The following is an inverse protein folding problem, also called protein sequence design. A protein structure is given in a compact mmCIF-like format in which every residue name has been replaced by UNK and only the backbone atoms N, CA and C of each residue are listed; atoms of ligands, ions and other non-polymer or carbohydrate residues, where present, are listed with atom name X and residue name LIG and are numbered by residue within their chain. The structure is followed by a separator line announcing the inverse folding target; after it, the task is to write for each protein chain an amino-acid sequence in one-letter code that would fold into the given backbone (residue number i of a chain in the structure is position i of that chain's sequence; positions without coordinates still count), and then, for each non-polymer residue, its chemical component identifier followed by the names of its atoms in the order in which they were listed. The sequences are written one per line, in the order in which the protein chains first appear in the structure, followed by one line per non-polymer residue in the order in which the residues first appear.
data_IF_715519366516
#
_entry.id   IF_715519366516
#
_cell.length_a   1.000
_cell.length_b   1.000
_cell.length_c   1.000
_cell.angle_alpha   90.00
_cell.angle_beta   90.00
_cell.angle_gamma   90.00
#
_symmetry.space_group_name_H-M   'P 1'
#
loop_
_entity.id
_entity.type
_entity.pdbx_description
1 polymer ?
#
# COMPACT_ATOMS: atom_id res chain seq x y z
N UNK A 1 5.32 -15.51 0.30
CA UNK A 1 4.85 -16.60 0.85
C UNK A 1 3.42 -16.46 1.88
N UNK A 2 3.60 -15.37 2.67
CA UNK A 2 2.60 -15.18 3.78
C UNK A 2 1.50 -14.30 3.14
N UNK A 3 1.28 -13.43 1.97
CA UNK A 3 0.27 -12.92 1.98
C UNK A 3 -0.99 -14.20 0.65
N UNK A 4 -0.29 -15.48 0.59
CA UNK A 4 -0.79 -16.12 -0.35
C UNK A 4 -1.51 -16.89 0.55
N UNK A 5 -1.18 -17.52 1.42
CA UNK A 5 -2.02 -18.33 2.89
C UNK A 5 -2.91 -17.31 3.62
N UNK A 6 -2.52 -16.29 3.45
CA UNK A 6 -3.81 -15.42 4.17
C UNK A 6 -5.13 -15.38 3.58
N UNK A 7 -4.69 -15.35 2.08
CA UNK A 7 -5.83 -15.35 0.96
C UNK A 7 -6.41 -16.56 0.73
N UNK A 8 -5.82 -17.86 0.86
CA UNK A 8 -6.30 -18.99 0.87
C UNK A 8 -7.47 -19.50 2.14
N UNK A 9 -6.48 -19.09 3.69
CA UNK A 9 -7.28 -19.10 4.50
C UNK A 9 -8.83 -18.54 4.21
N UNK A 10 -8.99 -17.17 4.12
CA UNK A 10 -9.87 -16.32 4.14
C UNK A 10 -10.93 -16.79 3.02
N UNK A 11 -10.74 -17.56 2.00
CA UNK A 11 -11.36 -17.99 0.90
C UNK A 11 -11.92 -19.22 1.28
N UNK A 12 -11.29 -20.28 1.97
CA UNK A 12 -11.50 -21.28 2.71
C UNK A 12 -12.72 -20.56 3.64
N UNK A 13 -12.69 -20.04 4.55
CA UNK A 13 -13.62 -19.78 5.79
C UNK A 13 -15.01 -19.09 4.90
N UNK A 14 -14.96 -18.39 3.80
CA UNK A 14 -16.08 -17.57 3.20
C UNK A 14 -16.65 -18.96 2.57
N UNK A 15 -15.98 -19.83 2.00
CA UNK A 15 -16.93 -20.83 1.63
C UNK A 15 -17.30 -21.82 2.65
N UNK A 16 -16.99 -22.01 3.87
CA UNK A 16 -17.62 -22.36 5.16
C UNK A 16 -18.77 -21.62 5.44
N UNK A 17 -19.03 -20.37 5.07
CA UNK A 17 -19.76 -19.26 5.69
C UNK A 17 -19.35 -18.91 7.05
N UNK A 18 -17.74 -19.11 7.60
CA UNK A 18 -17.76 -18.67 8.93
C UNK A 18 -16.69 -17.48 8.94
N UNK A 19 -18.23 -16.06 8.90
CA UNK A 19 -17.79 -14.80 9.07
C UNK A 19 -16.72 -14.57 10.22
N UNK A 20 -17.05 -14.90 11.24
CA UNK A 20 -16.16 -14.63 12.47
C UNK A 20 -14.61 -15.37 12.17
N UNK A 21 -14.26 -16.21 11.40
CA UNK A 21 -12.97 -16.82 10.92
C UNK A 21 -12.37 -15.53 10.19
N UNK A 22 -13.26 -15.47 9.62
CA UNK A 22 -12.41 -14.33 7.54
C UNK A 22 -12.19 -13.11 8.87
N UNK A 23 -13.55 -12.77 9.27
CA UNK A 23 -13.00 -11.15 10.22
C UNK A 23 -11.79 -11.53 11.38
N UNK A 24 -11.55 -12.57 12.00
CA UNK A 24 -10.37 -13.05 12.59
C UNK A 24 -9.20 -12.50 11.47
N UNK A 25 -9.41 -13.61 10.95
CA UNK A 25 -8.26 -13.97 9.77
C UNK A 25 -7.64 -12.70 8.98
N UNK A 26 -8.64 -11.54 8.67
CA UNK A 26 -8.15 -10.47 8.37
C UNK A 26 -7.60 -9.26 9.19
N UNK A 27 -8.33 -8.96 10.50
CA UNK A 27 -8.03 -7.78 11.72
C UNK A 27 -6.34 -8.90 11.81
N UNK A 28 -6.24 -10.03 11.76
CA UNK A 28 -4.48 -10.61 12.19
C UNK A 28 -3.54 -10.32 11.06
N UNK A 29 -4.05 -10.32 9.76
CA UNK A 29 -3.44 -9.87 8.32
C UNK A 29 -2.85 -8.46 8.39
N UNK A 30 -4.17 -7.53 8.87
CA UNK A 30 -3.85 -6.10 8.95
C UNK A 30 -2.51 -5.37 9.72
N UNK A 31 -2.84 -6.67 10.97
CA UNK A 31 -1.93 -6.26 12.49
C UNK A 31 -0.71 -6.65 12.10
N UNK A 32 -0.27 -8.08 11.34
CA UNK A 32 1.12 -8.29 10.72
C UNK A 32 1.84 -7.92 9.69
N UNK A 33 0.75 -7.25 8.79
CA UNK A 33 1.32 -5.94 7.50
C UNK A 33 2.05 -5.27 8.33
N UNK A 34 1.10 -4.56 9.49
CA UNK A 34 1.58 -3.54 10.03
C UNK A 34 2.73 -3.14 10.83
N UNK A 35 2.89 -4.25 11.46
CA UNK A 35 4.24 -4.83 12.35
C UNK A 35 5.57 -5.11 11.03
N UNK A 36 5.53 -5.74 10.58
CA UNK A 36 6.29 -5.65 9.59
C UNK A 36 6.80 -4.85 8.46
N UNK A 37 5.63 -3.86 7.97
CA UNK A 37 5.84 -2.62 7.53
C UNK A 37 5.80 -1.71 8.30
N UNK A 38 6.09 -1.46 9.79
CA UNK A 38 6.76 -0.60 10.75
C UNK A 38 8.22 -0.90 10.35
N UNK A 39 8.40 -2.05 10.73
CA UNK A 39 10.02 -2.49 11.50
C UNK A 39 10.60 -2.29 9.83
N UNK A 40 9.96 -3.03 8.75
CA UNK A 40 11.09 -2.67 7.43
C UNK A 40 10.77 -0.92 7.21
N UNK A 41 10.05 0.11 7.44
CA UNK A 41 10.20 1.08 7.28
C UNK A 41 11.31 1.87 8.09
N UNK A 42 11.12 1.67 9.85
CA UNK A 42 12.30 1.98 10.68
C UNK A 42 13.62 1.45 10.10
N UNK A 43 13.73 0.76 9.79
CA UNK A 43 14.82 0.13 9.01
C UNK A 43 15.50 1.16 7.87
N UNK A 44 14.90 0.91 7.21
CA UNK A 44 15.42 1.76 5.87
C UNK A 44 15.74 3.31 6.02
N UNK A 45 14.31 3.95 6.82
CA UNK A 45 15.12 4.98 7.33
C UNK A 45 15.76 5.02 8.23
N UNK A 46 16.45 4.26 9.12
CA UNK A 46 18.00 3.89 9.88
C UNK A 46 19.46 4.49 9.27
N UNK A 47 18.95 3.18 8.35
CA UNK A 47 20.20 3.67 6.97
C UNK A 47 19.93 4.41 5.75
N UNK A 48 18.71 5.29 5.09
CA UNK A 48 18.67 5.69 4.16
C UNK A 48 20.11 6.77 4.36
N UNK A 49 20.41 7.02 5.19
CA UNK A 49 22.16 7.60 4.33
C UNK A 49 23.24 6.92 3.45
N UNK A 50 23.07 5.88 3.21
CA UNK A 50 24.16 5.02 3.31
C UNK A 50 23.06 3.85 1.55
N UNK A 51 21.93 4.11 1.23
CA UNK A 51 21.01 4.03 0.61
C UNK A 51 21.01 4.49 -1.00
N UNK A 52 21.53 5.34 -1.08
CA UNK A 52 22.33 5.91 -2.11
C UNK A 52 23.56 5.24 -2.35
N UNK A 53 24.07 5.07 -1.60
CA UNK A 53 25.76 4.74 -2.01
C UNK A 53 25.62 3.09 -2.50
N UNK A 54 24.70 2.33 -1.64
CA UNK A 54 24.61 1.59 -1.98
C UNK A 54 24.37 0.95 -3.79
N UNK A 55 23.34 1.73 -4.41
CA UNK A 55 23.41 1.70 -5.71
C UNK A 55 24.34 2.47 -6.77
N UNK A 56 24.97 2.90 -5.97
CA UNK A 56 26.32 3.46 -6.49
C UNK A 56 26.36 5.13 -7.09
N UNK A 57 24.97 5.91 -6.56
CA UNK A 57 24.62 7.57 -6.40
C UNK A 57 25.71 8.23 -6.43
N UNK A 58 25.73 9.28 -6.95
CA UNK A 58 26.72 10.49 -6.65
C UNK A 58 26.37 10.85 -5.60
N UNK A 59 27.00 11.96 -4.74
CA UNK A 59 26.44 12.26 -3.34
C UNK A 59 25.55 13.49 -3.71
N UNK A 60 25.46 14.23 -4.79
CA UNK A 60 24.60 15.12 -5.32
C UNK A 60 22.76 14.12 -5.15
N UNK A 61 23.04 12.83 -5.72
CA UNK A 61 21.85 11.86 -5.96
C UNK A 61 21.76 11.56 -4.39
N UNK A 62 22.63 11.11 -3.49
CA UNK A 62 22.24 10.54 -2.63
C UNK A 62 21.77 11.60 -1.31
N UNK A 63 22.19 12.99 -1.76
CA UNK A 63 21.64 13.92 -0.94
C UNK A 63 20.09 14.12 -1.42
N UNK A 64 19.65 13.79 -2.20
CA UNK A 64 18.08 13.88 -2.63
C UNK A 64 18.09 12.65 -2.16
N UNK A 65 18.11 11.27 -2.14
CA UNK A 65 17.52 9.95 -1.69
C UNK A 65 17.18 10.67 -0.34
N UNK A 66 18.27 10.77 0.62
CA UNK A 66 18.44 11.12 2.05
C UNK A 66 16.94 12.56 2.57
N UNK A 67 16.75 13.10 1.48
CA UNK A 67 16.01 14.54 1.53
C UNK A 67 14.39 14.10 1.15
N UNK A 68 13.83 12.87 0.69
CA UNK A 68 12.81 12.64 0.08
C UNK A 68 12.76 10.97 0.49
N UNK A 69 13.32 10.44 0.75
CA UNK A 69 12.78 9.07 0.96
C UNK A 69 12.01 8.72 2.16
N UNK A 70 11.94 10.00 3.26
CA UNK A 70 10.73 9.44 4.00
C UNK A 70 9.41 10.12 3.67
N UNK A 71 9.45 10.71 2.45
CA UNK A 71 8.17 11.06 1.46
C UNK A 71 7.62 9.53 1.48
N UNK A 72 8.08 8.91 0.39
CA UNK A 72 8.07 7.20 0.17
C UNK A 72 7.65 6.23 1.35
N UNK A 73 8.68 6.25 2.12
CA UNK A 73 8.40 5.30 3.02
C UNK A 73 6.92 5.63 4.06
N UNK A 74 6.69 6.81 4.48
CA UNK A 74 5.49 7.21 5.25
C UNK A 74 4.03 6.78 4.37
N UNK A 75 3.57 6.44 3.45
CA UNK A 75 2.58 5.71 3.05
C UNK A 75 2.76 4.38 2.70
N UNK A 76 3.51 4.27 2.94
CA UNK A 76 4.11 2.27 3.07
C UNK A 76 3.16 1.47 3.76
N UNK A 77 2.49 2.06 4.91
CA UNK A 77 1.56 1.79 5.58
C UNK A 77 0.32 1.64 5.04
N UNK A 78 -0.35 2.22 4.45
CA UNK A 78 -1.50 2.92 4.02
C UNK A 78 -1.10 1.84 2.21
N UNK A 79 -0.11 1.54 2.44
CA UNK A 79 -0.42 0.87 0.87
C UNK A 79 -0.52 -1.07 1.28
N UNK A 80 0.00 -1.39 2.43
CA UNK A 80 0.20 -2.34 3.09
C UNK A 80 -1.20 -2.26 3.68
N UNK A 81 -2.05 -1.48 3.34
CA UNK A 81 -3.57 -1.97 3.88
C UNK A 81 -4.50 -1.87 2.93
N UNK A 82 -4.01 -1.35 1.86
CA UNK A 82 -4.93 -1.42 0.36
C UNK A 82 -4.39 -2.27 -0.33
N UNK A 83 -3.08 -3.44 0.08
CA UNK A 83 -3.13 -4.74 -0.56
C UNK A 83 -4.18 -6.16 0.48
N UNK A 84 -4.05 -5.67 1.74
CA UNK A 84 -4.60 -6.51 2.46
C UNK A 84 -6.06 -6.13 2.13
N UNK A 85 -6.65 -5.24 1.77
CA UNK A 85 -8.23 -5.36 1.41
C UNK A 85 -8.43 -5.59 0.04
N UNK A 86 -7.49 -5.50 -0.42
CA UNK A 86 -7.26 -6.42 -2.29
C UNK A 86 -8.13 -7.48 -2.28
N UNK A 87 -7.06 -8.42 -0.89
CA UNK A 87 -6.75 -9.72 -1.22
C UNK A 87 -8.50 -10.38 -0.36
N UNK A 88 -8.39 -9.65 0.60
CA UNK A 88 -9.51 -9.41 1.05
C UNK A 88 -10.93 -9.71 0.52
N UNK A 89 -10.92 -8.50 -1.08
CA UNK A 89 -12.35 -8.64 -1.98
C UNK A 89 -12.04 -9.91 -3.06
N UNK A 90 -10.87 -10.15 -3.49
CA UNK A 90 -10.51 -11.47 -4.00
C UNK A 90 -11.20 -12.80 -3.15
N UNK A 91 -10.91 -13.04 -2.21
CA UNK A 91 -11.19 -14.03 -1.18
C UNK A 91 -12.89 -14.28 -0.95
N UNK A 92 -13.59 -12.83 -0.83
CA UNK A 92 -14.70 -12.72 -1.10
C UNK A 92 -15.63 -12.78 -1.73
N UNK A 93 -15.21 -12.90 -3.42
CA UNK A 93 -15.87 -13.06 -4.75
C UNK A 93 -16.12 -12.00 -5.12
N UNK A 94 -15.75 -10.41 -4.06
CA UNK A 94 -15.70 -9.31 -4.36
C UNK A 94 -14.99 -8.52 -5.95
N UNK A 95 -14.80 -9.09 -6.95
CA UNK A 95 -13.86 -9.24 -7.70
C UNK A 95 -13.83 -7.73 -8.48
N UNK A 96 -15.25 -7.12 -8.76
CA UNK A 96 -15.57 -5.88 -9.60
C UNK A 96 -14.39 -4.53 -8.42
N UNK A 97 -14.37 -4.55 -6.89
CA UNK A 97 -13.64 -3.81 -6.16
C UNK A 97 -12.29 -4.49 -6.11
N UNK A 98 -11.88 -5.61 -6.01
CA UNK A 98 -10.31 -5.87 -5.70
C UNK A 98 -9.93 -5.37 -7.24
N UNK A 99 -10.53 -5.47 -8.28
CA UNK A 99 -10.03 -5.04 -9.51
C UNK A 99 -9.85 -3.26 -9.54
N UNK A 100 -10.93 -2.49 -8.94
CA UNK A 100 -10.79 -0.88 -8.98
C UNK A 100 -9.23 -0.75 -8.03
N UNK A 101 -9.17 -1.33 -6.80
CA UNK A 101 -8.16 -1.06 -5.97
C UNK A 101 -6.81 -1.50 -6.34
N UNK A 102 -6.67 -2.95 -7.75
CA UNK A 102 -5.49 -2.82 -8.76
C UNK A 102 -4.67 -1.98 -8.98
N UNK A 103 -6.10 -1.31 -9.57
CA UNK A 103 -5.88 -0.15 -10.81
C UNK A 103 -5.94 1.02 -10.17
N UNK A 104 -6.53 1.30 -9.24
CA UNK A 104 -6.36 2.49 -8.69
C UNK A 104 -4.83 3.26 -8.36
N UNK A 105 -4.09 2.57 -7.92
CA UNK A 105 -2.65 3.02 -7.62
C UNK A 105 -1.89 3.13 -8.54
N UNK A 106 -1.63 2.47 -9.58
CA UNK A 106 -0.93 2.92 -10.94
C UNK A 106 -1.87 4.21 -11.73
N UNK A 107 -3.48 3.99 -11.73
CA UNK A 107 -3.88 5.07 -12.37
C UNK A 107 -3.86 6.15 -11.73
N UNK A 108 -4.16 6.50 -10.36
CA UNK A 108 -3.67 7.72 -9.27
C UNK A 108 -1.77 8.39 -9.30
N UNK A 109 -1.05 7.16 -9.68
CA UNK A 109 0.35 7.37 -9.88
C UNK A 109 0.78 8.06 -11.47
N UNK A 110 -0.19 7.37 -12.15
CA UNK A 110 0.27 7.98 -13.46
C UNK A 110 -0.34 9.56 -13.79
N UNK A 111 -1.38 10.01 -12.88
CA UNK A 111 -2.37 11.17 -13.36
C UNK A 111 -1.61 12.03 -12.60
N UNK A 112 -0.77 11.68 -10.98
CA UNK A 112 0.00 12.50 -10.06
C UNK A 112 0.91 12.96 -10.70
N UNK A 113 1.81 11.82 -12.10
CA UNK A 113 3.23 12.24 -12.57
C UNK A 113 2.57 13.01 -13.74
N UNK A 114 1.64 13.46 -14.13
CA UNK A 114 1.11 14.14 -15.01
C UNK A 114 1.14 15.47 -14.65
N UNK A 115 -0.15 15.87 -13.50
CA UNK A 115 -0.10 16.74 -12.70
C UNK A 115 0.83 17.81 -11.98
N UNK A 116 1.70 17.09 -11.38
CA UNK A 116 2.66 17.69 -10.57
C UNK A 116 3.62 17.83 -10.76
N UNK A 117 4.60 17.44 -11.69
CA UNK A 117 5.07 18.04 -12.57
C UNK A 117 5.77 19.81 -12.94
N UNK A 118 4.88 20.02 -13.71
CA UNK A 118 4.43 21.08 -14.05
C UNK A 118 4.48 22.35 -13.07
N UNK A 119 3.62 21.64 -12.30
CA UNK A 119 3.25 22.54 -10.89
C UNK A 119 4.66 23.06 -10.29
N UNK A 120 5.41 21.77 -9.69
CA UNK A 120 6.77 21.69 -8.31
C UNK A 120 7.85 21.10 -9.13
N UNK A 121 7.98 21.12 -10.18
CA UNK A 121 9.31 20.70 -11.06
C UNK A 121 9.50 19.39 -10.21
N UNK A 122 10.86 19.17 -10.02
CA UNK A 122 11.25 17.91 -9.66
C UNK A 122 10.93 17.79 -8.15
N UNK A 123 9.93 18.14 -7.44
CA UNK A 123 9.52 17.71 -6.17
C UNK A 123 8.02 17.12 -6.61
N UNK A 124 7.53 17.36 -7.56
CA UNK A 124 6.09 16.70 -8.14
C UNK A 124 6.51 15.39 -8.16
N UNK A 125 7.41 15.04 -9.32
CA UNK A 125 8.20 13.72 -9.29
C UNK A 125 7.92 12.87 -8.46
N UNK A 126 8.96 13.55 -7.44
CA UNK A 126 8.94 12.75 -6.04
C UNK A 126 7.42 12.40 -5.21
N UNK A 127 6.78 13.52 -4.95
CA UNK A 127 5.48 13.66 -4.44
C UNK A 127 4.03 12.65 -4.88
N UNK A 128 4.42 12.53 -6.36
CA UNK A 128 3.23 11.99 -7.45
C UNK A 128 2.87 10.76 -6.45
N UNK A 129 4.19 9.87 -6.26
CA UNK A 129 3.32 8.15 -5.81
C UNK A 129 3.19 8.39 -4.64
N UNK A 130 3.31 8.77 -3.33
CA UNK A 130 3.04 9.34 -2.23
C UNK A 130 1.71 9.72 -1.95
N UNK A 131 1.16 10.89 -2.96
CA UNK A 131 -0.44 11.66 -2.94
C UNK A 131 -0.83 10.43 -3.21
N UNK A 132 -0.57 9.87 -4.95
CA UNK A 132 -1.34 8.58 -5.55
C UNK A 132 -1.83 7.67 -4.45
N UNK A 133 -0.81 7.34 -3.48
CA UNK A 133 -0.90 5.97 -2.07
C UNK A 133 -1.92 6.59 -0.95
N UNK A 134 -1.93 7.58 -1.24
CA UNK A 134 -2.93 8.48 -0.37
C UNK A 134 -4.71 8.08 -0.33
N UNK A 135 -4.55 8.63 -2.00
CA UNK A 135 -5.74 8.55 -2.72
C UNK A 135 -6.04 7.07 -2.52
N UNK A 136 -5.75 6.23 -3.29
CA UNK A 136 -5.68 4.59 -3.02
C UNK A 136 -6.47 4.18 -2.01
N UNK A 137 -5.50 4.47 -0.87
CA UNK A 137 -6.22 4.75 0.30
C UNK A 137 -7.33 4.58 0.73
N UNK A 138 -7.70 6.25 0.40
CA UNK A 138 -9.46 6.44 0.49
C UNK A 138 -9.97 5.96 -0.45
N UNK A 139 -9.85 5.61 -1.40
CA UNK A 139 -10.51 4.53 -2.05
C UNK A 139 -11.10 3.26 -1.57
N UNK A 140 -9.61 2.81 -1.20
CA UNK A 140 -9.98 1.46 -0.48
C UNK A 140 -10.92 1.66 0.57
N UNK A 141 -10.34 2.35 1.97
CA UNK A 141 -11.42 2.44 2.59
C UNK A 141 -12.90 2.61 2.18
N UNK A 142 -13.31 3.96 1.51
CA UNK A 142 -14.30 4.25 0.84
C UNK A 142 -15.27 2.54 0.59
N UNK A 143 -14.31 1.61 -0.37
CA UNK A 143 -15.08 0.44 -0.76
C UNK A 143 -15.21 -0.36 0.50
N UNK A 144 -14.06 -0.43 1.20
CA UNK A 144 -14.24 -1.63 2.27
C UNK A 144 -15.34 -1.29 3.38
N UNK A 145 -15.72 0.58 3.82
CA UNK A 145 -17.12 1.08 4.51
C UNK A 145 -18.49 0.50 3.41
N UNK A 146 -18.48 0.08 2.70
CA UNK A 146 -19.39 -0.12 1.50
C UNK A 146 -19.62 -1.55 1.84
N UNK A 147 -18.87 -2.25 1.74
CA UNK A 147 -18.70 -4.00 1.84
C UNK A 147 -19.16 -4.12 3.48
N UNK A 148 -18.64 -3.21 4.65
CA UNK A 148 -18.70 -3.87 5.78
C UNK A 148 -20.07 -3.25 6.16
N UNK A 149 -21.04 -2.01 5.46
CA UNK A 149 -22.49 -2.07 5.67
C UNK A 149 -23.23 -2.97 4.65
N UNK A 150 -22.88 -3.89 4.25
CA UNK A 150 -23.95 -4.44 3.63
C UNK A 150 -23.86 -6.21 3.41
N UNK A 151 -22.96 -6.46 4.77
CA UNK A 151 -22.71 -7.48 5.60
C UNK A 151 -23.32 -7.67 6.61
#
# INVERSE_FOLDING_TARGET
RGLGDVYKRQSQYYGEDDRISVQATRRLAYLTAAAITAVCTIGVYLVRAKVGALFGASQEANAGVVRYLPFFLAPLLLLAFVRITTSYFYATEKNALSYLLVYAEPVCTLLMLLLLPPLLKLTGVWLATPIAQVIAFVIACAAKRRVDANT
#
